data_IF_322425854232
#
_entry.id   IF_322425854232
#
_cell.length_a   1.000
_cell.length_b   1.000
_cell.length_c   1.000
_cell.angle_alpha   90.00
_cell.angle_beta   90.00
_cell.angle_gamma   90.00
#
_symmetry.space_group_name_H-M   'P 1'
#
loop_
_entity.id
_entity.type
_entity.pdbx_description
1 polymer ?
#
# COMPACT_ATOMS: atom_id res chain seq x y z
N UNK A 1 28.06 -20.15 -33.71
CA UNK A 1 26.96 -21.20 -34.32
C UNK A 1 26.38 -22.19 -33.02
N UNK A 2 25.26 -21.99 -32.11
CA UNK A 2 24.44 -22.78 -32.30
C UNK A 2 24.82 -23.85 -31.69
N UNK A 3 23.76 -24.84 -30.88
CA UNK A 3 22.49 -24.20 -30.95
C UNK A 3 21.59 -24.65 -29.62
N UNK A 4 20.59 -24.32 -29.01
CA UNK A 4 19.63 -24.78 -27.85
C UNK A 4 19.15 -26.04 -28.54
N UNK A 5 18.43 -26.59 -27.42
CA UNK A 5 17.53 -27.00 -27.62
C UNK A 5 16.32 -26.91 -26.10
N UNK A 6 15.04 -26.57 -26.66
CA UNK A 6 14.29 -26.53 -25.59
C UNK A 6 13.53 -27.67 -24.28
N UNK A 7 12.95 -27.31 -23.23
CA UNK A 7 12.20 -28.45 -23.32
C UNK A 7 11.00 -27.47 -22.17
N UNK A 8 9.85 -27.09 -23.09
CA UNK A 8 8.75 -27.14 -22.24
C UNK A 8 7.86 -28.58 -21.78
N UNK A 9 7.74 -28.90 -20.67
CA UNK A 9 6.26 -29.90 -21.04
C UNK A 9 6.61 -30.26 -19.42
N UNK A 10 5.24 -29.96 -18.86
CA UNK A 10 3.75 -30.93 -18.01
C UNK A 10 4.59 -31.56 -16.97
N UNK A 11 4.56 -31.63 -15.53
CA UNK A 11 3.80 -32.56 -14.84
C UNK A 11 2.77 -32.11 -14.10
N UNK A 12 2.00 -32.32 -14.36
CA UNK A 12 0.88 -32.74 -13.61
C UNK A 12 0.54 -33.74 -13.08
N UNK A 13 0.41 -34.16 -11.49
CA UNK A 13 -0.06 -35.30 -11.25
C UNK A 13 0.48 -36.50 -10.63
N UNK A 14 0.72 -36.57 -9.71
CA UNK A 14 0.02 -37.71 -8.58
C UNK A 14 1.09 -37.82 -7.46
N UNK A 15 0.96 -37.97 -6.78
CA UNK A 15 1.33 -38.30 -5.14
C UNK A 15 0.25 -38.38 -4.39
N UNK A 16 -0.89 -39.24 -4.19
CA UNK A 16 -2.19 -39.10 -3.40
C UNK A 16 -1.39 -39.63 -2.27
N UNK A 17 -1.41 -38.54 -0.86
CA UNK A 17 -1.90 -39.68 0.60
C UNK A 17 -3.06 -38.73 0.61
N UNK A 18 -3.68 -40.01 0.48
CA UNK A 18 -5.28 -39.53 1.06
C UNK A 18 -4.98 -39.98 2.76
N UNK A 19 -5.62 -39.10 3.37
CA UNK A 19 -6.38 -39.20 4.82
C UNK A 19 -6.26 -38.44 5.90
N UNK A 20 -8.09 -37.25 5.62
CA UNK A 20 -7.61 -36.91 7.06
C UNK A 20 -9.09 -35.99 6.64
N UNK A 21 -10.64 -36.20 6.49
CA UNK A 21 -11.41 -35.24 6.56
C UNK A 21 -11.80 -34.94 8.39
N UNK A 22 -10.96 -34.04 8.61
CA UNK A 22 -11.71 -33.09 10.36
C UNK A 22 -11.05 -32.46 10.14
N UNK A 23 -11.10 -31.13 9.78
CA UNK A 23 -11.23 -29.61 11.14
C UNK A 23 -11.28 -28.67 9.44
N UNK A 24 -12.58 -28.01 9.73
CA UNK A 24 -12.58 -26.48 9.38
C UNK A 24 -11.85 -26.11 10.63
N UNK A 25 -10.95 -25.52 9.94
CA UNK A 25 -10.40 -24.34 11.48
C UNK A 25 -11.29 -23.21 10.73
N UNK A 26 -12.33 -23.10 11.72
CA UNK A 26 -12.70 -22.07 11.74
C UNK A 26 -11.66 -21.03 13.49
N UNK A 27 -11.30 -20.61 11.77
CA UNK A 27 -11.30 -19.05 12.50
C UNK A 27 -11.97 -18.28 13.37
N UNK A 28 -12.12 -18.62 14.79
CA UNK A 28 -13.01 -18.15 15.68
C UNK A 28 -13.06 -16.75 15.40
N UNK A 29 -14.60 -15.98 15.89
CA UNK A 29 -14.53 -15.18 15.62
C UNK A 29 -13.33 -14.19 16.36
N UNK A 30 -12.52 -13.51 16.06
CA UNK A 30 -12.37 -12.41 16.39
C UNK A 30 -12.83 -11.25 17.05
N UNK A 31 -13.07 -11.55 18.16
CA UNK A 31 -13.41 -11.00 18.86
C UNK A 31 -13.16 -10.97 20.53
N UNK A 32 -12.19 -9.91 21.49
CA UNK A 32 -11.64 -10.00 22.63
C UNK A 32 -10.21 -9.54 22.27
N UNK A 33 -9.47 -8.47 22.49
CA UNK A 33 -10.40 -7.39 22.95
C UNK A 33 -9.35 -6.04 23.30
N UNK A 34 -9.15 -5.26 22.61
CA UNK A 34 -8.98 -3.87 23.19
C UNK A 34 -9.35 -2.75 22.25
N UNK A 35 -10.79 -2.98 22.45
CA UNK A 35 -11.36 -1.72 21.14
C UNK A 35 -11.86 -0.83 22.14
N UNK A 36 -12.06 0.19 21.45
CA UNK A 36 -12.38 1.34 21.48
C UNK A 36 -12.52 2.67 22.33
N UNK A 37 -11.86 3.59 21.90
CA UNK A 37 -12.00 5.26 22.16
C UNK A 37 -13.09 5.08 21.00
N UNK A 38 -14.45 4.90 21.41
CA UNK A 38 -15.72 5.72 20.95
C UNK A 38 -15.55 7.10 20.79
N UNK A 39 -15.37 7.52 19.90
CA UNK A 39 -15.13 8.80 19.53
C UNK A 39 -16.40 9.28 18.75
N UNK A 40 -17.14 10.55 19.61
CA UNK A 40 -18.35 10.92 18.58
C UNK A 40 -17.80 11.59 17.26
N UNK A 41 -18.67 11.76 16.21
CA UNK A 41 -18.27 12.52 15.28
C UNK A 41 -18.06 13.78 15.24
N UNK A 42 -18.68 14.46 16.39
CA UNK A 42 -18.29 15.54 16.85
C UNK A 42 -16.53 15.74 16.68
N UNK A 43 -16.15 15.10 17.61
CA UNK A 43 -14.66 14.96 18.23
C UNK A 43 -13.59 14.47 17.66
N UNK A 44 -13.88 13.91 15.57
CA UNK A 44 -13.09 12.94 14.54
C UNK A 44 -12.27 14.27 14.27
N UNK A 45 -11.31 13.86 14.15
CA UNK A 45 -9.61 15.12 13.13
C UNK A 45 -9.53 14.86 12.03
N UNK A 46 -9.52 15.51 11.19
CA UNK A 46 -8.54 14.88 9.50
C UNK A 46 -7.58 13.95 10.09
N UNK A 47 -7.33 12.90 9.78
CA UNK A 47 -5.88 12.07 9.68
C UNK A 47 -6.35 10.97 10.86
N UNK A 48 -7.55 10.91 11.55
CA UNK A 48 -7.81 10.06 12.32
C UNK A 48 -8.28 8.48 11.38
N UNK A 49 -8.18 7.69 12.07
CA UNK A 49 -8.07 5.97 11.19
C UNK A 49 -9.35 5.58 12.04
N UNK A 50 -10.50 5.28 11.66
CA UNK A 50 -11.75 4.61 12.10
C UNK A 50 -12.54 3.61 11.43
N UNK A 51 -13.13 2.83 12.03
CA UNK A 51 -13.16 1.65 11.76
C UNK A 51 -14.29 1.92 11.14
N UNK A 52 -15.07 1.21 9.53
CA UNK A 52 -16.39 0.80 10.21
C UNK A 52 -16.11 -0.40 8.70
N UNK A 53 -17.51 -0.98 8.83
CA UNK A 53 -17.76 -2.47 8.17
C UNK A 53 -16.41 -3.31 8.53
N UNK A 54 -15.61 -3.12 9.19
CA UNK A 54 -14.71 -3.86 9.96
C UNK A 54 -13.51 -3.48 8.93
N UNK A 55 -13.44 -2.75 8.37
CA UNK A 55 -12.39 -2.03 7.59
C UNK A 55 -11.98 -0.51 7.91
N UNK A 56 -10.31 -0.37 7.91
CA UNK A 56 -10.02 0.53 8.42
C UNK A 56 -10.03 2.09 7.49
N UNK A 57 -10.68 3.02 8.38
CA UNK A 57 -10.33 4.17 6.87
C UNK A 57 -9.94 5.45 7.71
N UNK A 58 -8.90 5.86 6.80
CA UNK A 58 -8.33 7.14 7.00
C UNK A 58 -9.41 8.19 6.91
N UNK A 59 -9.93 9.38 7.97
CA UNK A 59 -10.16 10.73 7.19
C UNK A 59 -9.53 11.74 6.40
N UNK A 60 -9.98 11.98 5.60
CA UNK A 60 -9.50 13.02 4.72
C UNK A 60 -9.85 14.15 5.15
N UNK A 61 -11.24 14.38 4.87
CA UNK A 61 -11.79 15.73 5.03
C UNK A 61 -13.21 15.27 5.73
N UNK A 62 -13.39 16.49 6.38
CA UNK A 62 -14.35 16.46 7.18
C UNK A 62 -14.93 17.82 6.94
N UNK A 63 -16.11 18.25 6.36
CA UNK A 63 -17.19 19.20 6.35
C UNK A 63 -18.15 19.55 7.34
N UNK A 64 -18.62 20.43 8.14
CA UNK A 64 -19.74 20.42 8.94
C UNK A 64 -20.86 20.79 8.35
N UNK A 65 -22.15 20.45 8.67
CA UNK A 65 -23.11 20.65 7.49
C UNK A 65 -24.12 21.39 9.19
N UNK A 66 -24.82 22.30 9.94
CA UNK A 66 -25.51 22.64 10.29
C UNK A 66 -26.54 23.46 9.91
N UNK A 67 -27.89 23.48 10.71
CA UNK A 67 -29.24 23.96 10.31
C UNK A 67 -29.39 24.96 11.12
N UNK A 68 -27.99 26.38 10.49
CA UNK A 68 -27.99 27.82 11.49
C UNK A 68 -29.07 28.48 10.35
N UNK A 69 -29.38 29.59 11.14
CA UNK A 69 -30.37 30.22 10.35
C UNK A 69 -29.72 31.22 9.67
N UNK A 70 -28.95 31.07 8.66
CA UNK A 70 -28.20 32.13 7.83
C UNK A 70 -27.64 31.03 6.52
N UNK A 71 -27.64 31.70 5.25
CA UNK A 71 -27.08 31.47 3.83
C UNK A 71 -26.55 29.76 3.51
N UNK A 72 -27.11 29.14 2.81
CA UNK A 72 -27.53 29.43 1.56
C UNK A 72 -26.31 28.73 0.67
N UNK A 73 -26.44 27.58 0.71
CA UNK A 73 -25.98 26.53 -0.37
C UNK A 73 -26.53 24.88 0.34
N UNK A 74 -27.90 24.66 -1.08
CA UNK A 74 -27.87 23.25 -0.69
C UNK A 74 -27.60 22.41 -1.58
N UNK A 75 -26.42 22.09 -0.71
CA UNK A 75 -25.73 20.56 -1.02
C UNK A 75 -27.11 19.54 -1.15
N UNK A 76 -26.95 19.24 -1.86
CA UNK A 76 -28.10 17.70 -2.28
C UNK A 76 -28.03 16.91 -0.80
N UNK A 77 -28.64 17.30 -0.12
CA UNK A 77 -28.31 16.34 1.77
C UNK A 77 -30.06 15.36 1.04
N UNK A 78 -29.80 14.54 1.34
CA UNK A 78 -31.09 13.55 1.46
C UNK A 78 -31.48 13.81 2.59
N UNK A 79 -32.95 13.70 2.40
CA UNK A 79 -34.44 14.30 3.14
C UNK A 79 -33.97 13.94 4.76
N UNK A 80 -33.61 13.07 5.23
CA UNK A 80 -33.70 12.22 6.52
C UNK A 80 -32.66 13.19 7.23
N UNK A 81 -31.57 14.04 6.52
CA UNK A 81 -30.64 15.18 7.30
C UNK A 81 -31.30 16.06 7.46
N UNK A 82 -32.17 16.83 7.02
CA UNK A 82 -32.52 18.33 7.14
C UNK A 82 -32.92 18.54 8.60
N UNK A 83 -33.16 17.49 9.66
CA UNK A 83 -33.04 18.24 11.29
C UNK A 83 -31.86 17.38 12.00
N UNK A 84 -31.32 19.13 12.36
CA UNK A 84 -29.76 18.44 12.78
C UNK A 84 -28.75 18.44 12.16
N UNK A 85 -27.35 18.81 13.18
CA UNK A 85 -25.83 18.80 13.05
C UNK A 85 -25.47 17.33 12.46
N UNK A 86 -24.90 17.27 10.98
CA UNK A 86 -24.47 16.36 10.33
C UNK A 86 -23.11 16.77 10.34
N UNK A 87 -22.49 15.75 9.52
CA UNK A 87 -21.02 16.08 9.23
C UNK A 87 -20.97 15.07 7.77
N UNK A 88 -20.23 15.78 7.29
CA UNK A 88 -19.65 15.40 5.76
C UNK A 88 -17.81 14.62 5.67
N UNK A 89 -18.04 13.43 5.56
CA UNK A 89 -16.61 12.99 5.70
C UNK A 89 -16.18 12.37 4.17
N UNK A 90 -14.78 12.50 3.69
CA UNK A 90 -14.22 12.16 3.07
C UNK A 90 -13.11 11.10 3.46
N UNK A 91 -12.99 9.47 2.87
CA UNK A 91 -12.44 8.66 3.43
C UNK A 91 -11.64 8.13 2.73
N UNK A 92 -10.66 7.26 2.89
CA UNK A 92 -9.51 6.51 2.53
C UNK A 92 -9.55 5.09 3.08
N UNK A 93 -9.72 4.09 2.10
CA UNK A 93 -9.06 2.58 3.06
C UNK A 93 -7.78 2.51 3.01
N UNK A 94 -6.96 1.80 4.03
CA UNK A 94 -5.71 2.00 4.36
C UNK A 94 -5.21 0.51 3.39
N UNK A 95 -5.88 -0.10 3.45
CA UNK A 95 -5.48 -1.40 2.94
C UNK A 95 -5.52 -1.37 0.88
N UNK A 96 -6.78 -0.63 0.50
CA UNK A 96 -7.37 -0.67 -0.84
C UNK A 96 -7.25 0.99 -1.25
N UNK A 97 -6.54 1.77 -0.83
CA UNK A 97 -6.30 2.84 -1.22
C UNK A 97 -7.87 3.58 -2.25
N UNK A 98 -8.70 2.97 -1.71
CA UNK A 98 -10.59 3.35 -2.32
C UNK A 98 -11.41 4.63 -1.42
N UNK A 99 -11.79 5.51 -2.08
CA UNK A 99 -12.20 6.54 -1.77
C UNK A 99 -13.77 6.33 -1.16
N UNK A 100 -14.50 6.93 -0.24
CA UNK A 100 -15.69 6.37 0.38
C UNK A 100 -16.17 8.08 0.93
N UNK A 101 -17.61 8.62 0.36
CA UNK A 101 -17.48 9.41 1.44
C UNK A 101 -19.01 9.08 2.55
N UNK A 102 -18.79 9.19 3.20
CA UNK A 102 -19.53 9.09 4.46
C UNK A 102 -20.49 10.32 4.96
N UNK A 103 -21.83 10.60 5.16
CA UNK A 103 -22.45 11.56 6.02
C UNK A 103 -23.06 10.82 7.05
N UNK A 104 -22.96 11.33 8.51
CA UNK A 104 -23.03 10.89 9.68
C UNK A 104 -23.68 12.32 10.09
N UNK A 105 -24.61 12.00 11.41
CA UNK A 105 -24.48 12.89 12.15
C UNK A 105 -23.96 13.22 13.69
N UNK A 106 -24.09 14.43 14.08
CA UNK A 106 -22.99 14.37 15.01
C UNK A 106 -22.51 13.25 16.49
N UNK A 107 -24.19 12.92 16.87
CA UNK A 107 -24.21 11.88 17.96
C UNK A 107 -23.89 10.44 17.38
N UNK A 108 -23.61 10.29 16.16
CA UNK A 108 -22.84 9.24 15.67
C UNK A 108 -21.32 8.63 16.35
N UNK A 109 -20.95 7.73 16.99
CA UNK A 109 -20.26 7.39 17.63
C UNK A 109 -19.38 6.38 16.39
N UNK A 110 -17.61 6.33 16.39
CA UNK A 110 -17.17 5.82 15.81
C UNK A 110 -15.73 5.00 16.53
N UNK A 111 -15.66 3.76 16.01
CA UNK A 111 -14.15 2.99 16.99
C UNK A 111 -13.47 4.16 16.29
N UNK A 112 -12.08 4.83 17.01
CA UNK A 112 -10.59 5.15 16.33
C UNK A 112 -9.67 4.10 16.51
N UNK A 113 -8.95 3.76 15.43
CA UNK A 113 -7.99 3.11 15.62
C UNK A 113 -6.34 3.65 15.66
N UNK A 114 -5.42 3.40 16.47
CA UNK A 114 -4.60 3.92 16.78
C UNK A 114 -3.50 3.31 15.82
N UNK A 115 -2.75 3.44 14.90
CA UNK A 115 -1.60 2.65 14.10
C UNK A 115 -0.59 3.39 13.96
N UNK A 116 0.29 2.48 14.62
CA UNK A 116 1.45 2.52 14.66
C UNK A 116 2.66 2.55 13.88
N UNK A 117 3.30 3.65 12.83
CA UNK A 117 4.23 3.40 12.05
C UNK A 117 5.55 3.24 12.34
N UNK A 118 6.32 2.27 12.06
CA UNK A 118 7.67 1.76 12.39
C UNK A 118 8.67 1.43 11.54
N UNK A 119 10.18 2.06 10.97
CA UNK A 119 10.59 1.69 10.13
C UNK A 119 11.33 0.74 10.47
N UNK A 120 11.44 -0.91 9.04
CA UNK A 120 11.96 -2.00 8.85
C UNK A 120 13.25 -1.64 8.64
N UNK A 121 14.20 -2.15 8.18
CA UNK A 121 15.22 -2.56 7.23
C UNK A 121 15.03 -3.83 6.68
N UNK A 122 15.12 -4.11 5.18
CA UNK A 122 15.68 -4.95 4.37
C UNK A 122 16.86 -5.85 4.68
N UNK A 123 16.54 -6.99 4.97
CA UNK A 123 17.54 -7.99 4.79
C UNK A 123 17.70 -8.46 3.44
N UNK A 124 17.11 -9.26 2.83
CA UNK A 124 16.73 -10.51 2.40
C UNK A 124 15.83 -11.21 1.76
N UNK A 125 15.43 -11.49 0.39
CA UNK A 125 14.51 -11.52 -0.27
C UNK A 125 14.55 -13.32 -0.39
N UNK A 126 13.30 -14.06 0.38
CA UNK A 126 12.83 -15.56 -0.41
C UNK A 126 12.47 -15.52 -1.86
N UNK A 127 11.94 -16.96 -2.22
CA UNK A 127 11.40 -16.95 -3.25
C UNK A 127 9.84 -16.27 -3.34
N UNK A 128 9.11 -16.63 -1.92
CA UNK A 128 7.63 -15.76 -2.04
C UNK A 128 7.29 -14.60 -1.36
N UNK A 129 8.34 -14.17 -0.33
CA UNK A 129 8.39 -13.00 0.68
C UNK A 129 9.77 -12.69 1.10
N UNK A 130 9.60 -11.29 1.34
CA UNK A 130 10.95 -10.47 1.86
C UNK A 130 10.73 -10.76 3.67
N UNK A 131 11.95 -10.62 4.09
CA UNK A 131 12.23 -10.75 5.20
C UNK A 131 12.61 -9.27 5.85
N UNK A 132 12.18 -8.77 6.80
CA UNK A 132 12.29 -7.06 7.13
C UNK A 132 12.53 -7.25 8.61
N UNK A 133 13.79 -6.68 9.38
CA UNK A 133 13.83 -6.21 10.58
C UNK A 133 13.88 -4.85 10.98
N UNK A 134 13.15 -4.85 12.40
CA UNK A 134 13.37 -3.36 13.00
C UNK A 134 14.63 -3.27 13.77
N UNK A 135 15.41 -2.12 13.28
CA UNK A 135 16.77 -1.52 13.76
C UNK A 135 16.23 -1.66 15.39
N UNK A 136 15.30 -0.67 16.06
CA UNK A 136 14.86 -0.41 17.58
C UNK A 136 14.66 -1.64 18.24
N UNK A 137 14.04 -2.57 17.68
CA UNK A 137 13.82 -3.82 18.61
C UNK A 137 14.40 -5.38 18.29
N UNK A 138 14.72 -5.30 16.86
CA UNK A 138 15.43 -6.37 16.33
C UNK A 138 14.31 -7.07 15.96
N UNK A 139 13.19 -6.97 16.09
CA UNK A 139 11.76 -8.01 15.24
C UNK A 139 12.28 -8.23 13.95
N UNK A 140 11.78 -9.30 13.24
CA UNK A 140 11.90 -9.99 12.35
C UNK A 140 10.40 -10.18 11.93
N UNK A 141 10.35 -9.67 10.46
CA UNK A 141 9.00 -9.93 10.01
C UNK A 141 9.12 -10.23 8.37
N UNK A 142 8.31 -11.32 8.05
CA UNK A 142 7.65 -11.68 6.71
C UNK A 142 6.93 -10.90 6.18
N UNK A 143 7.14 -10.60 4.99
CA UNK A 143 5.99 -9.88 4.20
C UNK A 143 6.35 -10.26 2.90
N UNK A 144 4.97 -10.27 2.26
CA UNK A 144 5.16 -11.39 0.91
C UNK A 144 4.66 -9.86 -0.16
N UNK A 145 5.73 -10.57 -1.13
CA UNK A 145 7.13 -10.04 -1.89
C UNK A 145 6.20 -8.71 -2.73
N UNK A 146 7.08 -8.01 -2.26
CA UNK A 146 7.41 -6.45 -3.52
C UNK A 146 8.80 -6.41 -4.22
N UNK A 147 9.18 -5.82 -5.20
CA UNK A 147 10.29 -5.56 -6.26
C UNK A 147 10.96 -4.47 -4.97
N UNK A 148 11.89 -4.85 -3.99
CA UNK A 148 12.73 -4.10 -3.30
C UNK A 148 14.51 -4.34 -3.72
N UNK A 149 15.08 -3.64 -3.04
CA UNK A 149 16.66 -3.31 -3.03
C UNK A 149 16.57 -3.86 -1.66
N UNK A 150 18.50 -4.58 -1.48
CA UNK A 150 19.15 -4.77 -0.45
C UNK A 150 19.32 -3.11 0.39
N UNK A 151 18.90 -2.94 1.30
CA UNK A 151 19.02 -2.22 2.54
C UNK A 151 18.36 -1.14 2.25
N UNK A 152 16.80 -1.09 1.81
CA UNK A 152 15.69 0.21 1.87
C UNK A 152 15.14 -0.19 2.91
N UNK A 153 14.85 0.89 3.53
CA UNK A 153 13.86 1.52 4.91
C UNK A 153 12.67 1.28 4.18
N UNK A 154 11.73 0.14 4.81
CA UNK A 154 10.79 0.07 4.77
C UNK A 154 9.43 0.38 5.60
N UNK A 155 7.97 1.14 5.74
CA UNK A 155 7.38 1.30 6.37
C UNK A 155 6.19 0.85 7.16
N UNK A 156 6.18 -0.03 7.92
CA UNK A 156 5.16 -0.70 8.25
C UNK A 156 4.24 -0.52 9.62
N UNK A 157 2.96 -0.44 8.42
CA UNK A 157 2.43 0.01 10.26
C UNK A 157 1.59 -1.36 10.50
N UNK A 158 1.59 -0.92 11.98
CA UNK A 158 0.92 -1.89 12.79
C UNK A 158 -0.53 -1.39 13.29
N UNK A 159 -1.04 -2.48 14.07
CA UNK A 159 -2.26 -2.00 14.76
C UNK A 159 -2.25 -2.27 16.31
N UNK A 160 -2.89 -1.61 16.91
CA UNK A 160 -2.42 -1.53 18.30
C UNK A 160 -2.28 -3.21 18.97
N UNK A 161 -2.79 -4.18 18.11
CA UNK A 161 -3.07 -5.89 18.53
C UNK A 161 -1.44 -6.21 18.06
N UNK A 162 -0.54 -5.43 17.72
CA UNK A 162 0.51 -5.90 16.84
C UNK A 162 0.78 -6.76 15.79
N UNK A 163 -0.85 -6.94 15.02
CA UNK A 163 -0.87 -7.55 13.60
C UNK A 163 -0.48 -6.26 12.48
N UNK A 164 0.10 -6.77 11.55
CA UNK A 164 0.66 -6.03 10.21
C UNK A 164 -0.25 -5.74 9.53
N UNK A 165 -0.83 -4.38 9.44
CA UNK A 165 -2.10 -3.81 8.32
C UNK A 165 -1.36 -3.78 7.36
N UNK A 166 -0.63 -3.21 6.83
CA UNK A 166 0.22 -2.64 5.14
C UNK A 166 1.59 -2.40 5.59
N UNK A 167 2.44 -2.60 4.57
CA UNK A 167 3.58 -2.12 4.54
C UNK A 167 3.94 -1.36 2.99
N UNK A 168 4.35 0.18 3.76
CA UNK A 168 4.49 1.06 2.45
C UNK A 168 6.12 1.23 2.22
N UNK A 169 6.19 1.22 0.63
CA UNK A 169 7.74 1.28 0.40
C UNK A 169 8.15 2.84 0.16
N UNK A 170 9.18 3.61 -0.17
CA UNK A 170 9.40 4.71 -0.23
C UNK A 170 9.30 4.81 -1.66
N UNK A 171 8.24 6.08 -1.96
CA UNK A 171 8.36 6.39 -3.52
C UNK A 171 9.35 6.28 -4.83
N UNK A 172 10.36 6.09 -3.93
CA UNK A 172 11.97 6.47 -4.85
C UNK A 172 12.60 6.07 -4.20
N UNK A 173 13.83 5.54 -4.80
CA UNK A 173 14.60 4.48 -5.37
C UNK A 173 15.92 4.62 -6.06
N UNK A 174 17.01 4.65 -5.73
CA UNK A 174 18.14 4.41 -6.87
C UNK A 174 18.49 3.28 -7.23
N UNK A 175 18.92 3.15 -8.18
CA UNK A 175 19.01 2.11 -8.69
C UNK A 175 20.16 2.09 -9.96
N UNK A 176 21.31 1.30 -9.91
CA UNK A 176 22.48 1.13 -10.65
C UNK A 176 21.80 0.51 -11.84
N UNK A 177 22.49 1.36 -13.24
CA UNK A 177 21.92 0.46 -14.42
C UNK A 177 23.17 -0.50 -15.23
N UNK A 178 22.14 -1.70 -15.00
CA UNK A 178 23.38 -2.79 -15.76
C UNK A 178 23.46 -2.44 -17.16
N UNK A 179 22.58 -2.55 -17.83
CA UNK A 179 22.54 -2.19 -19.75
C UNK A 179 21.26 -1.68 -20.03
N UNK A 180 22.19 -0.96 -21.22
CA UNK A 180 21.34 0.13 -21.80
C UNK A 180 21.07 -0.61 -23.60
N UNK A 181 20.15 -0.60 -23.68
CA UNK A 181 19.71 -1.19 -24.78
C UNK A 181 19.59 0.10 -25.44
N UNK A 182 21.04 0.76 -26.15
CA UNK A 182 20.77 1.43 -27.30
C UNK A 182 20.04 1.20 -28.93
N UNK A 183 19.01 2.00 -28.71
CA UNK A 183 18.27 1.88 -30.13
C UNK A 183 19.50 2.67 -30.69
N UNK A 184 19.73 2.57 -32.34
CA UNK A 184 20.35 3.05 -33.25
C UNK A 184 18.98 4.01 -33.72
N UNK A 185 18.82 4.95 -33.05
CA UNK A 185 17.47 5.84 -33.86
C UNK A 185 18.15 7.33 -33.82
N UNK A 186 18.43 7.64 -35.11
CA UNK A 186 18.58 9.17 -36.08
C UNK A 186 17.39 9.72 -35.58
N UNK A 187 16.87 10.17 -34.17
CA UNK A 187 15.79 11.45 -34.10
C UNK A 187 16.35 12.13 -33.06
N UNK A 188 16.67 12.96 -33.36
CA UNK A 188 16.87 14.72 -32.18
C UNK A 188 16.00 14.98 -31.58
N UNK A 189 15.02 13.87 -30.39
CA UNK A 189 14.64 13.84 -29.75
C UNK A 189 14.18 13.32 -28.55
N UNK A 190 14.10 13.34 -27.40
CA UNK A 190 13.90 13.13 -26.05
C UNK A 190 13.03 11.07 -26.29
N UNK A 191 14.13 10.51 -27.14
CA UNK A 191 13.96 8.90 -27.03
C UNK A 191 14.39 8.34 -25.61
N UNK A 192 13.41 7.80 -25.40
CA UNK A 192 13.20 6.62 -24.03
C UNK A 192 13.88 5.57 -24.72
N UNK A 193 15.13 5.11 -24.11
CA UNK A 193 16.12 3.95 -24.49
C UNK A 193 15.38 2.55 -23.37
N UNK A 194 15.43 0.92 -23.31
CA UNK A 194 15.33 0.36 -22.41
C UNK A 194 16.32 0.27 -21.12
N UNK A 195 16.42 0.44 -20.39
CA UNK A 195 17.60 -0.01 -19.41
C UNK A 195 17.05 -1.14 -18.31
N UNK A 196 17.84 -2.46 -18.15
CA UNK A 196 17.98 -2.99 -17.62
C UNK A 196 18.47 -2.58 -15.90
N UNK A 197 18.00 -2.75 -14.51
CA UNK A 197 18.47 -2.38 -13.25
C UNK A 197 18.87 -3.35 -12.85
N UNK A 198 19.93 -3.44 -11.77
CA UNK A 198 20.72 -4.09 -11.19
C UNK A 198 19.44 -5.68 -10.35
N UNK A 199 18.14 -5.18 -10.03
CA UNK A 199 17.77 -6.11 -9.49
C UNK A 199 16.60 -6.65 -10.30
N UNK A 200 16.63 -6.41 -11.89
CA UNK A 200 16.39 -7.05 -13.01
C UNK A 200 15.17 -6.56 -14.20
N UNK A 201 14.44 -5.62 -13.32
CA UNK A 201 13.35 -5.30 -14.34
C UNK A 201 14.15 -4.27 -15.12
N UNK A 202 13.01 -3.64 -16.12
CA UNK A 202 13.53 -2.95 -17.38
C UNK A 202 12.66 -1.39 -16.79
N UNK A 203 13.68 -0.50 -17.30
CA UNK A 203 12.69 1.15 -16.69
C UNK A 203 13.00 1.57 -18.13
N UNK A 204 12.43 2.78 -18.69
CA UNK A 204 12.43 3.19 -19.71
C UNK A 204 13.25 4.58 -19.06
N UNK A 205 14.74 4.88 -20.13
CA UNK A 205 15.55 5.96 -19.61
C UNK A 205 15.92 6.30 -20.90
N UNK A 206 16.06 7.90 -20.82
CA UNK A 206 16.14 8.99 -21.02
C UNK A 206 18.01 8.44 -22.48
N UNK A 207 17.91 8.70 -23.43
CA UNK A 207 19.49 8.39 -24.22
C UNK A 207 20.45 8.56 -23.92
N UNK A 208 20.62 10.11 -22.77
CA UNK A 208 22.22 10.58 -22.12
C UNK A 208 22.53 9.33 -20.92
N UNK A 209 21.62 8.24 -20.41
CA UNK A 209 21.53 7.83 -19.25
C UNK A 209 22.64 6.59 -20.05
N UNK A 210 23.74 6.10 -19.62
CA UNK A 210 24.70 5.21 -19.30
C UNK A 210 24.75 3.67 -18.67
N UNK A 211 25.17 2.83 -19.34
CA UNK A 211 25.35 1.89 -18.53
C UNK A 211 26.27 2.43 -17.21
N UNK A 212 26.60 1.23 -15.66
CA UNK A 212 27.03 1.83 -14.95
C UNK A 212 26.69 3.43 -14.01
N UNK A 213 25.15 4.00 -14.67
CA UNK A 213 24.71 5.16 -13.60
C UNK A 213 23.97 4.81 -12.72
N UNK A 214 23.89 5.90 -11.57
CA UNK A 214 22.84 5.72 -10.58
C UNK A 214 21.11 6.17 -10.99
N UNK A 215 20.59 5.89 -11.43
CA UNK A 215 18.70 6.43 -11.77
C UNK A 215 18.28 6.40 -10.47
N UNK A 216 17.37 7.48 -10.31
CA UNK A 216 16.09 7.39 -9.52
C UNK A 216 15.17 6.77 -10.19
N UNK A 217 14.45 5.96 -9.72
CA UNK A 217 13.04 5.11 -10.34
C UNK A 217 12.12 5.48 -9.11
N UNK A 218 10.97 5.43 -9.70
CA UNK A 218 9.53 5.30 -8.62
C UNK A 218 9.23 4.60 -9.12
N UNK A 219 8.68 3.61 -7.30
CA UNK A 219 8.31 1.97 -7.41
C UNK A 219 7.09 2.06 -7.68
N UNK A 220 6.04 2.84 -7.61
CA UNK A 220 4.77 2.82 -7.41
C UNK A 220 4.33 2.91 -8.76
N UNK A 221 5.03 3.49 -9.85
CA UNK A 221 5.00 3.70 -11.92
C UNK A 221 6.07 3.00 -12.33
N UNK A 222 7.15 2.53 -11.90
CA UNK A 222 8.02 2.40 -12.52
C UNK A 222 8.70 3.08 -13.71
N UNK A 223 8.70 4.28 -13.17
CA UNK A 223 9.25 5.56 -14.02
C UNK A 223 10.68 5.42 -13.74
N UNK A 224 11.16 6.47 -14.63
CA UNK A 224 12.64 6.87 -14.72
C UNK A 224 12.20 8.72 -13.92
N UNK A 225 12.96 8.97 -13.06
CA UNK A 225 12.81 10.21 -12.30
C UNK A 225 13.61 11.15 -12.38
N UNK A 226 15.08 11.22 -12.05
CA UNK A 226 15.93 11.51 -12.28
C UNK A 226 17.05 11.30 -12.40
N UNK A 227 18.76 11.63 -12.53
CA UNK A 227 19.28 10.69 -12.02
C UNK A 227 20.05 11.13 -11.02
N UNK A 228 20.69 9.78 -10.38
CA UNK A 228 21.13 9.77 -8.85
C UNK A 228 22.47 10.48 -8.71
#
# INVERSE_FOLDING_TARGET
MNRFPGRIANLRAAVACQLSPLRHVLLAPLRCGSRELLTASSAVRVGTIIEIDSQHWTVLRRDFGGTGRGVGLVKLIPIMMVYGDYYWMELKNVLTDQKKELRCKADTEFEVVHLTTRPFQFLYSTDTSIMVMNNDTYDELEIPLNIIQDGMTIQVQFDEEGSMLSAQLPKRATYRVLKVTQKIAQAKGNTMCPAELENGPTVAVPDFVKADQMVVVDLTTLEYVSRG
#
